data_IF_329089180820
#
_entry.id   IF_329089180820
#
_cell.length_a   1.000
_cell.length_b   1.000
_cell.length_c   1.000
_cell.angle_alpha   90.00
_cell.angle_beta   90.00
_cell.angle_gamma   90.00
#
_symmetry.space_group_name_H-M   'P 1'
#
loop_
_entity.id
_entity.type
_entity.pdbx_description
1 polymer ?
#
# COMPACT_ATOMS: atom_id res chain seq x y z
N UNK A 1 25.38 7.93 -3.38
CA UNK A 1 24.42 8.21 -3.69
C UNK A 1 24.09 6.40 -3.29
N UNK A 2 23.15 6.27 -2.31
CA UNK A 2 22.65 5.31 -2.28
C UNK A 2 22.17 4.31 -3.42
N UNK A 3 22.46 3.23 -3.43
CA UNK A 3 22.34 2.21 -4.76
C UNK A 3 20.34 1.92 -4.29
N UNK A 4 19.59 2.70 -5.42
CA UNK A 4 18.17 3.00 -5.09
C UNK A 4 17.62 1.31 -5.15
N UNK A 5 18.08 0.35 -6.10
CA UNK A 5 17.68 -1.29 -6.08
C UNK A 5 17.92 -1.88 -5.05
N UNK A 6 19.22 -1.53 -4.42
CA UNK A 6 19.40 -2.18 -3.00
C UNK A 6 18.35 -1.85 -2.12
N UNK A 7 17.87 -0.73 -1.61
CA UNK A 7 17.29 -0.02 -1.20
C UNK A 7 15.61 -0.70 -1.30
N UNK A 8 15.07 -0.26 -2.38
CA UNK A 8 13.95 -0.79 -3.09
C UNK A 8 14.05 -2.72 -2.82
N UNK A 9 15.08 -3.53 -2.85
CA UNK A 9 14.64 -4.90 -2.48
C UNK A 9 14.50 -4.86 -0.98
N UNK A 10 14.99 -4.19 0.26
CA UNK A 10 14.72 -4.18 1.30
C UNK A 10 13.13 -3.37 1.64
N UNK A 11 12.93 -2.43 0.86
CA UNK A 11 10.97 -1.80 1.16
C UNK A 11 10.29 -3.06 0.81
N UNK A 12 10.70 -3.65 -0.12
CA UNK A 12 9.94 -4.50 -0.69
C UNK A 12 9.69 -6.04 0.65
N UNK A 13 11.19 -6.18 0.91
CA UNK A 13 11.39 -7.27 1.88
C UNK A 13 10.42 -7.04 3.16
N UNK A 14 10.23 -5.83 3.45
CA UNK A 14 8.99 -4.88 4.36
C UNK A 14 8.33 -5.12 4.09
N UNK A 15 7.58 -5.12 2.77
CA UNK A 15 5.84 -4.68 2.88
C UNK A 15 5.37 -6.57 1.88
N UNK A 16 6.39 -7.56 1.74
CA UNK A 16 6.19 -8.33 1.49
C UNK A 16 5.95 -9.00 0.05
N UNK A 17 6.06 -7.73 -0.61
CA UNK A 17 5.71 -8.04 -2.07
C UNK A 17 7.21 -7.87 -3.07
N UNK A 18 6.67 -7.88 -4.60
CA UNK A 18 7.67 -7.97 -5.82
C UNK A 18 8.05 -6.27 -5.94
N UNK A 19 9.26 -5.93 -5.92
CA UNK A 19 9.36 -4.26 -6.38
C UNK A 19 9.80 -4.17 -8.08
N UNK A 20 9.83 -3.15 -8.47
CA UNK A 20 10.28 -2.71 -9.72
C UNK A 20 10.86 -1.37 -9.37
N UNK A 21 12.00 -1.01 -9.85
CA UNK A 21 12.36 0.34 -10.40
C UNK A 21 12.65 0.84 -11.55
N UNK A 22 11.47 1.69 -11.56
CA UNK A 22 11.43 2.35 -13.13
C UNK A 22 11.54 4.44 -12.79
N UNK A 23 12.38 5.19 -13.11
CA UNK A 23 12.45 5.77 -13.73
C UNK A 23 12.55 6.73 -12.14
N UNK A 24 13.79 6.29 -11.52
CA UNK A 24 13.93 6.48 -10.27
C UNK A 24 13.07 6.54 -9.13
N UNK A 25 12.02 5.82 -9.11
CA UNK A 25 11.02 5.09 -8.00
C UNK A 25 11.21 3.82 -8.01
N UNK A 26 11.13 3.73 -6.84
CA UNK A 26 10.62 2.03 -6.38
C UNK A 26 9.15 2.09 -6.42
N UNK A 27 8.73 0.83 -7.09
CA UNK A 27 7.20 0.38 -6.96
C UNK A 27 7.01 -0.82 -6.16
N UNK A 28 6.39 -1.17 -5.20
CA UNK A 28 6.25 -2.43 -4.48
C UNK A 28 4.92 -2.68 -4.65
N UNK A 29 4.28 -3.96 -5.38
CA UNK A 29 3.12 -4.43 -5.67
C UNK A 29 2.67 -5.90 -5.05
N UNK A 30 1.54 -5.79 -3.75
CA UNK A 30 1.26 -7.00 -3.50
C UNK A 30 -0.43 -7.30 -3.34
N UNK A 31 -0.82 -8.22 -3.76
CA UNK A 31 -2.23 -8.70 -4.46
C UNK A 31 -2.70 -9.21 -2.99
N UNK A 32 -4.06 -9.18 -2.60
CA UNK A 32 -4.40 -10.12 -1.07
C UNK A 32 -5.32 -10.64 -2.02
N UNK A 33 -4.57 -11.85 -2.90
CA UNK A 33 -5.28 -13.15 -3.49
C UNK A 33 -6.58 -13.78 -2.99
N UNK A 34 -6.32 -13.94 -1.68
CA UNK A 34 -7.14 -14.80 -0.69
C UNK A 34 -8.49 -14.20 -0.70
N UNK A 35 -8.53 -12.86 -0.78
CA UNK A 35 -9.93 -12.13 -1.18
C UNK A 35 -11.16 -13.08 -1.95
N UNK A 36 -12.13 -13.72 -1.65
CA UNK A 36 -12.86 -14.04 -2.89
C UNK A 36 -14.09 -12.81 -3.23
N UNK A 37 -13.66 -11.54 -4.03
CA UNK A 37 -14.65 -11.10 -4.62
C UNK A 37 -14.98 -11.31 -6.10
N UNK A 38 -16.38 -11.05 -6.11
CA UNK A 38 -17.09 -10.85 -6.82
C UNK A 38 -17.67 -9.47 -7.58
N UNK A 39 -17.93 -8.92 -9.02
CA UNK A 39 -17.58 -7.62 -9.47
C UNK A 39 -18.69 -8.26 -10.30
N UNK A 40 -19.68 -7.31 -10.92
CA UNK A 40 -20.89 -7.33 -11.32
C UNK A 40 -21.08 -8.67 -11.57
N UNK A 41 -21.43 -10.01 -10.26
CA UNK A 41 -21.62 -11.18 -10.15
C UNK A 41 -21.00 -12.08 -10.66
N UNK A 42 -19.86 -11.38 -11.15
CA UNK A 42 -18.78 -12.64 -11.79
C UNK A 42 -17.73 -12.54 -10.79
N UNK A 43 -16.53 -13.89 -10.54
CA UNK A 43 -15.78 -13.65 -9.62
C UNK A 43 -14.30 -12.99 -10.32
N UNK A 44 -13.81 -11.76 -9.68
CA UNK A 44 -12.48 -11.33 -10.10
C UNK A 44 -11.10 -12.05 -9.59
N UNK A 45 -10.17 -12.13 -10.06
CA UNK A 45 -8.87 -12.44 -9.53
C UNK A 45 -7.73 -10.93 -9.84
N UNK A 46 -8.51 -10.08 -10.56
CA UNK A 46 -7.58 -8.97 -11.37
C UNK A 46 -7.13 -7.97 -9.93
N UNK A 47 -5.75 -7.66 -10.44
CA UNK A 47 -4.75 -6.66 -9.28
C UNK A 47 -5.70 -5.10 -9.22
N UNK A 48 -6.33 -5.17 -10.58
CA UNK A 48 -7.62 -3.99 -10.44
C UNK A 48 -8.51 -3.79 -9.13
N UNK A 49 -8.29 -5.15 -8.89
CA UNK A 49 -9.58 -5.22 -7.47
C UNK A 49 -8.93 -5.83 -5.87
N UNK A 50 -7.95 -5.79 -6.40
CA UNK A 50 -7.16 -6.68 -4.68
C UNK A 50 -5.78 -6.14 -4.61
N UNK A 51 -5.55 -5.11 -5.88
CA UNK A 51 -4.04 -4.95 -5.39
C UNK A 51 -3.82 -4.22 -3.88
N UNK A 52 -2.93 -3.56 -3.62
CA UNK A 52 -1.89 -3.10 -3.11
C UNK A 52 -0.36 -2.87 -3.59
N UNK A 53 -0.17 -1.15 -3.76
CA UNK A 53 0.49 -0.93 -3.98
C UNK A 53 1.22 0.31 -3.16
N UNK A 54 2.87 0.05 -2.87
CA UNK A 54 3.53 1.37 -2.03
C UNK A 54 4.91 1.36 -3.28
N UNK A 55 5.28 2.99 -2.92
CA UNK A 55 5.87 4.00 -3.62
C UNK A 55 7.55 4.75 -2.84
N UNK A 56 8.59 5.04 -3.17
CA UNK A 56 9.15 5.85 -2.83
C UNK A 56 9.64 6.87 -3.70
N UNK A 57 9.40 8.17 -3.97
CA UNK A 57 10.38 8.78 -4.72
C UNK A 57 11.89 9.15 -4.64
N UNK A 58 12.17 9.99 -5.34
CA UNK A 58 13.88 10.35 -4.90
C UNK A 58 14.09 10.86 -3.62
N UNK A 59 14.98 11.14 -3.20
CA UNK A 59 15.66 10.97 -2.26
C UNK A 59 15.62 12.94 -1.84
N UNK A 60 15.49 13.47 -0.46
CA UNK A 60 15.77 14.98 -0.45
C UNK A 60 17.53 14.73 0.42
N UNK A 61 17.80 16.07 0.61
CA UNK A 61 19.06 16.11 1.27
C UNK A 61 19.16 15.75 2.46
N UNK A 62 17.97 15.57 3.17
CA UNK A 62 17.50 15.20 4.48
C UNK A 62 17.42 13.61 4.66
N UNK A 63 17.74 12.60 3.55
CA UNK A 63 17.09 11.44 3.81
C UNK A 63 15.66 11.30 3.62
N UNK A 64 14.93 11.86 3.18
CA UNK A 64 13.36 11.53 3.38
C UNK A 64 13.06 11.38 2.20
N UNK A 65 11.81 10.96 1.24
CA UNK A 65 11.46 10.77 0.30
C UNK A 65 9.27 10.81 0.53
N UNK A 66 9.23 11.49 -0.65
CA UNK A 66 7.92 11.16 -0.68
C UNK A 66 7.37 9.48 -0.64
N UNK A 67 6.75 9.04 0.00
CA UNK A 67 6.03 7.73 -0.17
C UNK A 67 4.62 7.81 -0.11
N UNK A 68 3.93 6.90 -0.92
CA UNK A 68 2.81 6.63 -1.23
C UNK A 68 2.28 5.41 -0.98
N UNK A 69 1.15 5.08 -0.46
CA UNK A 69 0.36 3.59 -0.36
C UNK A 69 -0.93 3.94 -1.08
N UNK A 70 -1.38 2.26 -1.64
CA UNK A 70 -3.19 2.50 -1.98
C UNK A 70 -2.88 1.33 -1.82
N UNK A 71 -4.68 0.49 -0.78
CA UNK A 71 -4.62 -0.73 -0.40
C UNK A 71 -6.26 -0.77 -1.03
N UNK A 72 -6.40 -2.07 -1.59
CA UNK A 72 -8.00 -2.14 -1.40
C UNK A 72 -8.13 -2.71 0.09
N UNK A 73 -9.38 -2.99 0.72
CA UNK A 73 -9.68 -3.09 2.23
C UNK A 73 -10.92 -3.65 1.75
N UNK A 74 -11.23 -5.06 3.34
CA UNK A 74 -12.68 -5.14 3.61
C UNK A 74 -13.46 -4.00 4.52
N UNK A 75 -14.80 -3.76 4.06
CA UNK A 75 -15.21 -2.54 4.56
C UNK A 75 -14.60 -3.01 6.85
N UNK A 76 -14.87 -3.88 7.15
CA UNK A 76 -14.38 -3.63 8.72
C UNK A 76 -13.07 -3.82 8.90
N UNK A 77 -11.94 -3.83 8.01
CA UNK A 77 -10.51 -3.39 7.90
C UNK A 77 -10.08 -1.67 8.25
N UNK A 78 -11.33 -1.33 7.42
CA UNK A 78 -11.05 0.37 7.33
C UNK A 78 -9.90 1.01 8.56
N UNK A 79 -11.06 0.91 9.63
CA UNK A 79 -11.11 1.64 10.92
C UNK A 79 -9.71 1.25 11.20
N UNK A 80 -9.48 -0.03 11.88
CA UNK A 80 -8.20 -0.35 12.69
C UNK A 80 -6.98 -0.85 11.68
N UNK A 81 -6.67 -0.02 10.59
CA UNK A 81 -5.79 -0.29 9.21
C UNK A 81 -5.71 1.53 9.53
N UNK A 82 -7.04 2.31 9.53
CA UNK A 82 -6.53 3.72 9.23
C UNK A 82 -5.58 4.19 10.81
N UNK A 83 -6.54 3.44 11.76
CA UNK A 83 -6.01 3.88 13.01
C UNK A 83 -4.19 3.96 13.20
N UNK A 84 -3.55 2.52 12.54
CA UNK A 84 -2.42 2.13 13.15
C UNK A 84 -1.42 3.42 11.79
N UNK A 85 -2.36 3.63 10.88
CA UNK A 85 -1.23 4.82 10.07
C UNK A 85 -1.15 6.08 10.74
N UNK A 86 -2.87 6.59 11.26
CA UNK A 86 -2.45 7.97 11.81
C UNK A 86 -1.29 7.93 13.38
N UNK A 87 -1.80 7.14 13.98
CA UNK A 87 -0.41 6.59 14.81
C UNK A 87 0.71 7.01 14.44
N UNK A 88 1.05 6.24 13.67
CA UNK A 88 2.32 5.95 13.06
C UNK A 88 2.44 7.58 12.20
N UNK A 89 1.75 8.69 12.24
CA UNK A 89 2.20 10.06 11.56
C UNK A 89 1.94 9.75 9.75
N UNK A 90 1.42 8.52 9.13
CA UNK A 90 0.90 8.54 7.66
C UNK A 90 -0.14 8.95 7.57
N UNK A 91 -0.68 10.06 6.61
CA UNK A 91 -1.82 10.62 6.62
C UNK A 91 -2.90 10.00 5.64
N UNK A 92 -3.92 9.41 5.96
CA UNK A 92 -4.66 8.98 5.13
C UNK A 92 -5.65 10.04 3.88
N UNK A 93 -5.13 10.24 2.32
CA UNK A 93 -5.54 11.04 1.99
C UNK A 93 -6.48 11.23 1.16
N UNK A 94 -6.77 9.87 0.92
CA UNK A 94 -8.55 9.33 0.37
C UNK A 94 -8.72 8.18 0.51
N UNK A 95 -10.28 7.90 0.63
CA UNK A 95 -11.12 7.21 1.11
C UNK A 95 -12.48 6.57 0.53
N UNK A 96 -12.26 5.69 -0.28
CA UNK A 96 -13.40 5.23 -1.43
C UNK A 96 -14.19 4.20 -1.79
N UNK A 97 -15.16 3.91 -2.06
CA UNK A 97 -15.57 2.66 -2.54
C UNK A 97 -15.02 2.10 -3.29
N UNK A 98 -13.69 0.90 -3.75
CA UNK A 98 -13.15 0.59 -5.01
C UNK A 98 -13.48 0.06 -6.34
N UNK A 99 -15.19 -0.60 -5.86
CA UNK A 99 -15.46 -0.67 -7.41
C UNK A 99 -17.68 -0.82 -6.71
N UNK A 100 -17.98 -0.75 -7.78
CA UNK A 100 -19.63 -0.73 -8.18
C UNK A 100 -20.07 -2.33 -8.03
N UNK A 101 -21.23 -2.62 -6.80
CA UNK A 101 -21.42 -3.66 -7.81
C UNK A 101 -20.65 -5.14 -7.12
N UNK A 102 -19.55 -4.43 -6.41
CA UNK A 102 -18.80 -5.78 -5.91
C UNK A 102 -19.34 -6.57 -4.44
N UNK A 103 -19.15 -7.63 -4.80
CA UNK A 103 -19.18 -8.47 -3.11
C UNK A 103 -17.70 -9.24 -2.88
N UNK A 104 -17.14 -9.14 -1.49
CA UNK A 104 -17.79 -8.32 -0.56
C UNK A 104 -17.61 -6.73 -0.73
N UNK A 105 -18.00 -5.78 -0.42
CA UNK A 105 -17.62 -4.30 -0.76
C UNK A 105 -16.48 -4.12 -0.10
N UNK A 106 -15.83 -3.42 -1.38
CA UNK A 106 -14.09 -2.70 -1.20
C UNK A 106 -14.16 -1.66 -1.09
N UNK A 107 -13.26 -1.48 -0.07
CA UNK A 107 -12.80 -0.10 -0.02
C UNK A 107 -11.20 0.30 -0.36
N UNK A 108 -11.36 1.42 -1.74
CA UNK A 108 -9.81 1.84 -1.58
C UNK A 108 -9.29 3.35 -0.61
N UNK A 109 -7.80 3.00 0.07
CA UNK A 109 -7.30 3.70 0.51
C UNK A 109 -6.00 4.55 0.03
N UNK A 110 -6.50 5.50 -0.36
CA UNK A 110 -4.63 6.30 -0.16
C UNK A 110 -4.34 6.87 0.59
N UNK A 111 -2.73 6.61 0.99
CA UNK A 111 -1.85 7.14 1.90
C UNK A 111 -0.83 7.52 2.09
N UNK A 112 -0.06 8.75 2.66
CA UNK A 112 0.52 9.05 2.36
C UNK A 112 1.93 9.86 3.43
N UNK A 113 2.87 9.99 3.47
CA UNK A 113 3.83 10.59 3.96
C UNK A 113 5.43 11.23 3.26
N UNK A 114 6.06 12.22 4.00
CA UNK A 114 7.51 12.03 3.83
C UNK A 114 8.26 12.13 4.91
N UNK A 115 8.97 10.47 4.64
CA UNK A 115 9.97 10.13 5.46
C UNK A 115 10.74 9.48 5.37
N UNK A 116 11.61 8.60 5.85
CA UNK A 116 12.65 7.94 5.51
C UNK A 116 12.00 6.27 4.88
N UNK A 117 11.89 5.95 3.82
CA UNK A 117 10.95 5.21 3.22
C UNK A 117 11.21 3.55 3.89
N UNK A 118 12.45 3.03 4.29
CA UNK A 118 12.24 1.89 5.25
C UNK A 118 11.18 2.09 6.64
N UNK A 119 11.47 3.04 6.84
CA UNK A 119 10.52 3.80 7.98
C UNK A 119 8.96 3.98 7.95
N UNK A 120 8.60 4.35 6.67
CA UNK A 120 7.38 4.61 6.05
C UNK A 120 6.71 2.69 5.95
N UNK A 121 8.02 1.56 5.35
CA UNK A 121 7.53 0.63 4.89
C UNK A 121 6.82 -0.46 6.44
N UNK A 122 7.81 0.33 7.54
CA UNK A 122 7.51 -0.90 8.94
C UNK A 122 6.41 -0.02 9.71
N UNK A 123 6.13 1.24 9.16
CA UNK A 123 4.70 1.35 9.97
C UNK A 123 3.67 1.04 9.40
N UNK A 124 3.76 0.93 8.08
CA UNK A 124 2.94 0.30 6.98
C UNK A 124 2.96 -1.19 7.27
N UNK A 125 3.65 -2.04 6.97
CA UNK A 125 3.57 -3.59 7.51
C UNK A 125 2.96 -3.68 8.97
N UNK A 126 3.39 -2.36 10.15
CA UNK A 126 2.29 -2.84 11.12
C UNK A 126 1.16 -2.80 11.18
N UNK A 127 1.04 -1.53 9.83
CA UNK A 127 -1.16 -1.52 9.77
C UNK A 127 -1.39 -2.79 8.85
N UNK A 128 -0.57 -3.63 8.51
CA UNK A 128 -0.81 -4.57 7.52
C UNK A 128 -1.21 -5.49 8.30
N UNK A 129 -1.02 -5.48 10.03
CA UNK A 129 -0.87 -6.79 10.32
C UNK A 129 -2.48 -6.93 11.06
N UNK A 130 -3.39 -6.11 10.84
CA UNK A 130 -4.78 -6.18 11.15
C UNK A 130 -5.50 -6.34 10.24
N UNK A 131 -5.48 -6.68 8.69
CA UNK A 131 -5.55 -7.19 7.44
C UNK A 131 -5.93 -8.55 7.57
N UNK A 132 -6.97 -8.94 7.07
CA UNK A 132 -7.44 -10.82 6.77
C UNK A 132 -6.56 -10.82 5.75
#
# INVERSE_FOLDING_TARGET
MQDISALCQQFAHILGGEQKVEHGVCMVNRDRSHIKVSILGRPSHSGLALHSMWSFESMDSQGRTLNLGETALLQDEVYPFNWHLQKNGIILSALHNHWLMDNPHLIYAHYASVEEPLSFARKVAEAYRVLK
#
